data_IF_275469020694
#
_entry.id   IF_275469020694
#
_cell.length_a   1.000
_cell.length_b   1.000
_cell.length_c   1.000
_cell.angle_alpha   90.00
_cell.angle_beta   90.00
_cell.angle_gamma   90.00
#
_symmetry.space_group_name_H-M   'P 1'
#
loop_
_entity.id
_entity.type
_entity.pdbx_description
1 polymer ?
#
# COMPACT_ATOMS: atom_id res chain seq x y z
N UNK A 1 -33.54 -16.98 49.89
CA UNK A 1 -33.27 -18.42 49.29
C UNK A 1 -33.77 -19.37 48.86
N UNK A 2 -33.88 -19.98 48.00
CA UNK A 2 -33.57 -20.08 46.27
C UNK A 2 -34.40 -20.17 45.51
N UNK A 3 -34.83 -19.27 44.30
CA UNK A 3 -35.43 -19.35 43.56
C UNK A 3 -34.24 -19.78 42.52
N UNK A 4 -35.05 -21.25 41.68
CA UNK A 4 -34.79 -22.10 41.08
C UNK A 4 -34.81 -21.55 39.13
N UNK A 5 -33.84 -21.40 38.87
CA UNK A 5 -33.31 -20.79 37.50
C UNK A 5 -33.77 -21.92 36.36
N UNK A 6 -35.15 -21.27 35.16
CA UNK A 6 -35.04 -21.82 34.11
C UNK A 6 -34.33 -21.76 32.85
N UNK A 7 -33.29 -22.66 32.52
CA UNK A 7 -32.28 -22.61 31.50
C UNK A 7 -33.14 -22.61 30.39
N UNK A 8 -32.88 -21.23 29.79
CA UNK A 8 -33.34 -20.82 28.14
C UNK A 8 -32.31 -21.39 27.03
N UNK A 9 -33.34 -22.50 26.83
CA UNK A 9 -32.81 -23.32 25.25
C UNK A 9 -32.12 -22.32 24.22
N UNK A 10 -31.67 -23.01 23.86
CA UNK A 10 -30.85 -22.08 22.33
C UNK A 10 -31.23 -23.00 21.13
N UNK A 11 -31.91 -22.01 20.77
CA UNK A 11 -32.54 -22.92 19.54
C UNK A 11 -31.68 -23.16 18.47
N UNK A 12 -31.59 -24.27 17.59
CA UNK A 12 -30.36 -24.69 16.20
C UNK A 12 -30.83 -23.63 15.31
N UNK A 13 -29.59 -23.36 14.68
CA UNK A 13 -29.47 -22.71 13.55
C UNK A 13 -29.82 -23.27 12.41
N UNK A 14 -31.04 -23.07 12.00
CA UNK A 14 -31.77 -23.28 10.35
C UNK A 14 -30.36 -23.47 9.39
N UNK A 15 -30.04 -24.25 8.88
CA UNK A 15 -29.39 -24.64 7.67
C UNK A 15 -30.62 -24.23 6.81
N UNK A 16 -30.25 -23.06 5.46
CA UNK A 16 -31.10 -22.15 4.46
C UNK A 16 -30.14 -22.95 3.47
N UNK A 17 -31.00 -22.75 2.43
CA UNK A 17 -30.83 -23.17 1.22
C UNK A 17 -29.74 -22.37 0.28
N UNK A 18 -28.49 -23.11 -0.38
CA UNK A 18 -27.61 -22.15 -0.87
C UNK A 18 -27.91 -20.85 -2.26
N UNK A 19 -29.18 -20.53 -2.65
CA UNK A 19 -30.02 -19.58 -3.20
C UNK A 19 -29.79 -18.01 -2.44
N UNK A 20 -30.13 -18.50 -1.17
CA UNK A 20 -30.32 -16.87 -0.01
C UNK A 20 -28.98 -16.42 -0.22
N UNK A 21 -27.96 -16.92 -0.10
CA UNK A 21 -26.66 -16.51 0.56
C UNK A 21 -26.33 -15.10 -0.45
N UNK A 22 -26.71 -14.87 -1.95
CA UNK A 22 -26.32 -13.88 -2.63
C UNK A 22 -27.57 -12.42 -2.36
N UNK A 23 -28.54 -12.61 -1.31
CA UNK A 23 -29.91 -11.72 -1.47
C UNK A 23 -29.11 -10.88 -0.86
N UNK A 24 -29.51 -9.61 -1.44
CA UNK A 24 -29.72 -8.07 -0.69
C UNK A 24 -30.98 -7.98 0.03
N UNK A 25 -31.01 -7.18 1.47
CA UNK A 25 -32.42 -6.96 1.93
C UNK A 25 -32.35 -5.53 2.08
N UNK A 26 -33.79 -5.02 2.35
CA UNK A 26 -34.29 -3.89 3.14
C UNK A 26 -34.00 -3.76 4.92
N UNK A 27 -34.05 -3.07 5.02
CA UNK A 27 -34.01 -2.80 6.63
C UNK A 27 -35.26 -1.74 7.25
N UNK A 28 -36.13 -1.96 7.68
CA UNK A 28 -37.17 -1.00 8.46
C UNK A 28 -37.44 -1.08 9.72
N UNK A 29 -37.31 0.04 10.26
CA UNK A 29 -37.76 0.16 11.66
C UNK A 29 -39.22 0.53 11.88
N UNK A 30 -39.42 0.12 12.70
CA UNK A 30 -41.47 0.06 12.85
C UNK A 30 -41.83 1.04 13.86
N UNK A 31 -41.56 0.20 15.02
CA UNK A 31 -41.86 1.03 16.60
C UNK A 31 -40.25 1.21 17.28
N UNK A 32 -40.33 1.45 18.39
CA UNK A 32 -39.30 1.79 19.28
C UNK A 32 -40.04 1.38 20.84
N UNK A 33 -39.49 0.80 21.72
CA UNK A 33 -39.86 0.20 22.81
C UNK A 33 -38.94 -0.39 23.83
N UNK A 34 -38.08 0.91 24.63
CA UNK A 34 -37.34 0.02 25.70
C UNK A 34 -37.51 0.86 26.53
N UNK A 35 -37.63 0.98 27.91
CA UNK A 35 -38.03 1.70 28.81
C UNK A 35 -36.76 1.71 30.23
N UNK A 36 -35.23 0.96 29.34
CA UNK A 36 -33.80 1.35 30.15
C UNK A 36 -33.19 2.09 29.44
N UNK A 37 -33.34 2.60 28.08
CA UNK A 37 -32.33 2.96 27.74
C UNK A 37 -32.84 4.47 27.66
N UNK A 38 -31.63 5.63 27.87
CA UNK A 38 -31.96 6.98 27.37
C UNK A 38 -31.99 7.11 25.83
N UNK A 39 -32.70 8.21 25.44
CA UNK A 39 -33.28 8.00 23.97
C UNK A 39 -31.85 8.89 22.84
N UNK A 40 -31.44 9.82 23.89
CA UNK A 40 -30.46 10.24 23.55
C UNK A 40 -29.36 9.12 22.89
N UNK A 41 -28.97 8.34 23.87
CA UNK A 41 -27.98 7.08 23.51
C UNK A 41 -27.95 5.83 22.71
N UNK A 42 -29.69 5.92 22.80
CA UNK A 42 -30.16 5.18 21.88
C UNK A 42 -30.04 5.21 19.93
N UNK A 43 -30.23 6.62 19.73
CA UNK A 43 -30.29 8.09 18.83
C UNK A 43 -28.47 7.83 18.13
N UNK A 44 -27.49 7.61 19.36
CA UNK A 44 -26.09 7.82 18.89
C UNK A 44 -25.89 6.46 18.77
N UNK A 45 -25.84 4.88 18.86
CA UNK A 45 -25.85 4.09 18.72
C UNK A 45 -26.54 3.94 17.46
N UNK A 46 -27.96 4.08 17.25
CA UNK A 46 -27.92 4.19 15.77
C UNK A 46 -27.72 4.75 14.87
N UNK A 47 -26.83 5.80 15.09
CA UNK A 47 -25.94 6.45 14.23
C UNK A 47 -24.78 5.70 13.85
N UNK A 48 -24.12 5.54 14.81
CA UNK A 48 -22.74 4.51 14.33
C UNK A 48 -23.15 3.52 13.50
N UNK A 49 -24.30 2.44 13.86
CA UNK A 49 -24.32 1.30 13.28
C UNK A 49 -24.73 1.83 11.70
N UNK A 50 -25.45 2.79 11.60
CA UNK A 50 -25.71 2.72 10.14
C UNK A 50 -25.15 4.07 9.20
N UNK A 51 -23.83 4.36 10.02
CA UNK A 51 -22.88 5.43 9.91
C UNK A 51 -23.48 6.73 9.54
N UNK A 52 -24.40 7.08 10.24
CA UNK A 52 -25.08 8.53 9.74
C UNK A 52 -24.88 9.40 10.57
N UNK A 53 -24.70 10.67 10.46
CA UNK A 53 -24.50 11.94 11.45
C UNK A 53 -25.34 11.77 12.62
N UNK A 54 -25.02 12.04 13.91
CA UNK A 54 -25.76 11.63 15.37
C UNK A 54 -27.31 12.65 15.44
N UNK A 55 -27.20 13.86 14.64
CA UNK A 55 -28.88 14.56 14.44
C UNK A 55 -29.37 13.85 13.51
N UNK A 56 -28.99 12.68 12.82
CA UNK A 56 -29.97 11.98 11.80
C UNK A 56 -30.62 11.07 12.90
N UNK A 57 -29.76 10.34 13.59
CA UNK A 57 -30.06 9.50 14.31
C UNK A 57 -31.08 9.73 15.30
N UNK A 58 -31.31 11.31 15.61
CA UNK A 58 -32.18 11.24 16.67
C UNK A 58 -33.58 11.90 15.82
N UNK A 59 -33.54 12.58 14.77
CA UNK A 59 -34.66 12.47 14.17
C UNK A 59 -34.97 11.79 13.73
N UNK A 60 -34.54 10.49 13.54
CA UNK A 60 -34.95 8.97 12.82
C UNK A 60 -35.93 8.59 14.37
N UNK A 61 -35.06 8.36 15.36
CA UNK A 61 -35.92 7.92 16.59
C UNK A 61 -36.69 8.84 16.93
N UNK A 62 -37.28 10.16 16.89
CA UNK A 62 -38.23 10.72 16.58
C UNK A 62 -39.29 10.43 15.95
N UNK A 63 -38.95 10.23 14.74
CA UNK A 63 -39.87 9.59 13.86
C UNK A 63 -40.71 8.13 13.98
N UNK A 64 -39.64 7.23 14.57
CA UNK A 64 -39.72 5.52 14.60
C UNK A 64 -40.65 5.74 16.12
N UNK A 65 -40.44 6.61 16.85
CA UNK A 65 -41.04 6.90 18.24
C UNK A 65 -42.40 7.13 18.06
N UNK A 66 -42.84 8.21 16.94
CA UNK A 66 -43.97 8.24 16.76
C UNK A 66 -44.81 7.37 15.66
N UNK A 67 -44.69 6.28 15.36
CA UNK A 67 -45.34 5.23 15.10
C UNK A 67 -44.52 5.38 13.21
N UNK A 68 -43.61 6.47 13.15
CA UNK A 68 -43.22 6.30 11.67
C UNK A 68 -42.68 4.98 11.02
N UNK A 69 -42.63 4.24 10.08
CA UNK A 69 -41.64 3.48 9.48
C UNK A 69 -40.58 4.20 8.67
N UNK A 70 -39.25 3.30 9.32
CA UNK A 70 -38.40 4.41 8.37
C UNK A 70 -37.65 3.08 7.63
N UNK A 71 -36.77 3.21 6.25
CA UNK A 71 -36.73 2.61 5.87
C UNK A 71 -35.23 3.00 5.34
N UNK A 72 -34.06 1.98 5.71
CA UNK A 72 -33.00 2.30 5.01
C UNK A 72 -32.58 1.87 3.53
N UNK A 73 -32.18 3.02 3.34
CA UNK A 73 -31.85 3.63 1.66
C UNK A 73 -30.96 2.53 0.74
N UNK A 74 -29.69 2.35 1.70
CA UNK A 74 -28.60 1.01 1.40
C UNK A 74 -29.15 -0.17 1.63
N UNK A 75 -29.03 -1.06 0.59
CA UNK A 75 -28.77 -2.17 0.68
C UNK A 75 -27.50 -3.44 1.16
N UNK A 76 -27.81 -4.26 2.23
CA UNK A 76 -26.99 -4.61 3.02
C UNK A 76 -26.86 -5.73 2.46
N UNK A 77 -25.63 -6.76 2.31
CA UNK A 77 -25.50 -8.78 2.28
C UNK A 77 -26.17 -9.31 3.62
N UNK A 78 -26.71 -10.20 2.41
CA UNK A 78 -26.96 -11.12 3.67
C UNK A 78 -26.55 -11.72 5.39
N UNK A 79 -25.37 -11.75 5.31
CA UNK A 79 -24.12 -11.87 6.43
C UNK A 79 -24.24 -11.08 7.28
N UNK A 80 -24.53 -9.97 6.96
CA UNK A 80 -24.44 -8.48 7.94
C UNK A 80 -25.59 -7.99 8.17
N UNK A 81 -27.27 -8.68 7.94
CA UNK A 81 -28.39 -8.46 7.93
C UNK A 81 -29.15 -9.16 9.44
N UNK A 82 -28.35 -10.69 9.43
CA UNK A 82 -28.47 -11.09 10.82
C UNK A 82 -28.02 -10.41 11.79
N UNK A 83 -26.56 -10.22 11.66
CA UNK A 83 -26.03 -9.44 13.22
C UNK A 83 -26.38 -8.02 13.18
N UNK A 84 -27.11 -7.50 12.14
CA UNK A 84 -28.11 -5.82 12.21
C UNK A 84 -29.19 -6.05 12.78
N UNK A 85 -29.86 -7.04 12.77
CA UNK A 85 -31.49 -7.55 13.42
C UNK A 85 -31.07 -8.01 14.83
N UNK A 86 -29.55 -8.72 14.67
CA UNK A 86 -29.46 -9.42 16.33
C UNK A 86 -29.33 -7.84 17.30
N UNK A 87 -28.59 -6.87 16.50
CA UNK A 87 -28.06 -5.69 17.55
C UNK A 87 -29.24 -5.15 17.48
N UNK A 88 -30.07 -4.91 16.21
CA UNK A 88 -31.41 -3.38 16.84
C UNK A 88 -32.66 -4.50 17.31
N UNK A 89 -32.45 -5.77 17.20
CA UNK A 89 -33.96 -6.01 17.87
C UNK A 89 -33.00 -5.67 20.18
N UNK A 90 -32.00 -6.18 19.99
CA UNK A 90 -31.09 -5.58 21.11
C UNK A 90 -31.52 -4.24 21.69
N UNK A 91 -31.37 -2.80 21.01
CA UNK A 91 -31.84 -1.64 21.07
C UNK A 91 -33.40 -1.44 21.54
N UNK A 92 -34.53 -2.25 21.04
CA UNK A 92 -36.07 -2.07 21.24
C UNK A 92 -36.33 -1.95 20.64
N UNK A 93 -35.88 -2.27 19.32
CA UNK A 93 -36.87 -1.81 17.79
C UNK A 93 -37.33 -2.93 17.53
N UNK A 94 -38.25 -2.96 16.65
CA UNK A 94 -39.34 -3.72 15.92
C UNK A 94 -38.65 -3.98 14.28
N UNK A 95 -37.86 -4.79 13.96
CA UNK A 95 -37.31 -4.86 12.38
C UNK A 95 -38.03 -5.63 11.55
N UNK A 96 -38.04 -5.09 10.61
CA UNK A 96 -38.48 -6.14 9.25
C UNK A 96 -37.99 -5.92 8.20
N UNK A 97 -37.42 -7.35 8.16
CA UNK A 97 -36.44 -7.16 6.90
C UNK A 97 -36.90 -7.39 5.23
N UNK A 98 -37.21 -6.61 4.36
CA UNK A 98 -38.23 -6.90 2.89
C UNK A 98 -36.84 -7.46 1.98
N UNK A 99 -36.78 -8.65 1.65
CA UNK A 99 -36.03 -8.75 0.46
C UNK A 99 -36.04 -8.34 -1.02
N UNK A 100 -34.99 -7.33 -1.25
CA UNK A 100 -35.03 -6.49 -2.09
C UNK A 100 -35.15 -7.45 -3.36
N UNK A 101 -36.38 -7.72 -3.95
CA UNK A 101 -36.48 -8.73 -5.85
C UNK A 101 -35.38 -7.69 -6.15
N UNK A 102 -34.83 -8.70 -7.50
CA UNK A 102 -33.83 -8.58 -8.42
C UNK A 102 -34.58 -8.06 -9.61
N UNK A 103 -34.72 -6.66 -9.91
CA UNK A 103 -35.36 -5.95 -11.30
C UNK A 103 -34.66 -6.44 -12.54
N UNK A 104 -34.16 -7.33 -12.27
CA UNK A 104 -32.74 -7.42 -13.40
C UNK A 104 -33.45 -9.42 -14.08
N UNK A 105 -34.29 -10.06 -13.49
CA UNK A 105 -34.45 -11.09 -13.96
C UNK A 105 -35.91 -11.25 -15.13
N UNK A 106 -36.12 -10.21 -15.59
CA UNK A 106 -37.43 -10.09 -16.48
C UNK A 106 -36.56 -10.25 -18.10
N UNK A 107 -35.79 -10.19 -18.22
CA UNK A 107 -35.50 -9.97 -20.04
C UNK A 107 -34.13 -10.74 -20.25
N UNK A 108 -34.23 -11.61 -21.07
CA UNK A 108 -33.49 -12.27 -21.37
C UNK A 108 -32.46 -13.52 -21.31
N UNK A 109 -33.17 -14.93 -21.21
CA UNK A 109 -32.12 -15.74 -20.99
C UNK A 109 -31.43 -16.11 -22.31
N UNK A 110 -30.58 -16.76 -22.68
CA UNK A 110 -30.45 -17.50 -23.32
C UNK A 110 -29.43 -18.65 -22.76
N UNK A 111 -29.97 -19.86 -22.78
CA UNK A 111 -29.65 -20.89 -22.56
C UNK A 111 -27.40 -21.17 -22.82
N UNK A 112 -27.01 -21.31 -21.82
CA UNK A 112 -25.40 -21.81 -21.71
C UNK A 112 -25.24 -23.25 -21.16
N UNK A 113 -24.88 -24.77 -21.98
CA UNK A 113 -24.12 -25.75 -21.70
C UNK A 113 -23.30 -25.61 -21.05
N UNK A 114 -22.74 -26.60 -19.65
CA UNK A 114 -21.84 -26.64 -19.06
C UNK A 114 -20.62 -27.19 -19.90
N UNK A 115 -19.59 -26.60 -19.64
CA UNK A 115 -18.29 -26.20 -20.20
C UNK A 115 -17.42 -27.73 -19.45
N UNK A 116 -17.44 -29.12 -20.16
CA UNK A 116 -16.57 -29.71 -19.79
C UNK A 116 -14.92 -29.37 -19.75
N UNK A 117 -14.29 -29.33 -18.23
CA UNK A 117 -12.90 -29.18 -18.03
C UNK A 117 -11.91 -30.59 -18.70
N UNK A 118 -11.78 -30.53 -20.50
CA UNK A 118 -10.50 -31.65 -20.51
C UNK A 118 -9.15 -31.08 -20.48
N UNK A 119 -8.93 -32.50 -19.51
CA UNK A 119 -7.62 -32.36 -18.95
C UNK A 119 -6.44 -32.75 -20.55
N UNK A 120 -5.87 -32.40 -21.04
CA UNK A 120 -4.97 -32.14 -21.79
C UNK A 120 -3.61 -31.22 -21.61
N UNK A 121 -2.45 -31.80 -21.39
CA UNK A 121 -1.10 -31.12 -22.31
C UNK A 121 -0.26 -31.90 -21.26
N UNK A 122 0.11 -33.29 -21.76
CA UNK A 122 1.58 -33.74 -22.02
C UNK A 122 2.58 -33.50 -22.94
N UNK A 123 3.51 -32.23 -22.70
CA UNK A 123 4.62 -33.02 -23.58
C UNK A 123 5.95 -32.49 -22.83
N UNK A 124 7.05 -33.86 -23.04
CA UNK A 124 7.92 -34.09 -22.00
C UNK A 124 9.07 -32.72 -22.65
N UNK A 125 10.40 -32.06 -21.84
CA UNK A 125 11.31 -32.12 -22.48
C UNK A 125 12.27 -32.29 -21.29
N UNK A 126 13.17 -33.70 -21.33
CA UNK A 126 14.33 -33.85 -20.81
C UNK A 126 15.80 -33.12 -20.85
N UNK A 127 16.46 -32.50 -19.38
CA UNK A 127 18.05 -33.01 -18.81
C UNK A 127 17.82 -32.63 -17.26
N UNK A 128 18.75 -33.89 -17.21
CA UNK A 128 19.71 -34.22 -16.31
C UNK A 128 19.70 -33.89 -14.59
N UNK A 129 19.41 -34.56 -14.33
CA UNK A 129 19.72 -35.20 -13.02
C UNK A 129 21.49 -35.13 -12.79
N UNK A 130 22.12 -34.62 -11.30
CA UNK A 130 22.95 -34.86 -11.10
C UNK A 130 23.26 -34.42 -10.11
N UNK A 131 23.09 -34.39 -8.47
CA UNK A 131 23.51 -34.86 -7.32
C UNK A 131 22.60 -34.43 -6.04
N UNK A 132 22.29 -35.71 -5.93
CA UNK A 132 21.57 -35.93 -4.34
C UNK A 132 22.61 -36.61 -3.23
N UNK A 133 22.52 -37.02 -2.31
CA UNK A 133 23.51 -37.19 -1.53
C UNK A 133 24.35 -36.31 -0.77
N UNK A 134 24.54 -36.19 0.36
CA UNK A 134 23.65 -36.72 1.96
C UNK A 134 23.41 -35.43 2.44
N UNK A 135 22.57 -35.97 4.21
CA UNK A 135 22.63 -35.38 5.19
C UNK A 135 21.00 -34.29 5.52
N UNK A 136 20.21 -33.99 6.40
CA UNK A 136 20.12 -35.05 7.12
C UNK A 136 18.21 -35.11 7.23
N UNK A 137 17.60 -36.37 8.16
CA UNK A 137 16.51 -36.02 8.06
C UNK A 137 16.27 -35.16 9.24
N UNK A 138 15.16 -33.78 8.84
CA UNK A 138 14.15 -33.59 10.18
C UNK A 138 13.34 -33.51 9.43
N UNK A 139 11.84 -33.97 10.16
CA UNK A 139 10.56 -34.31 9.69
C UNK A 139 9.92 -33.12 8.88
N UNK A 140 9.01 -33.32 7.82
CA UNK A 140 8.29 -32.36 7.74
C UNK A 140 7.67 -31.23 8.35
N UNK A 141 8.42 -30.52 9.05
CA UNK A 141 7.44 -29.32 9.81
C UNK A 141 6.92 -28.82 8.15
N UNK A 142 5.89 -28.45 8.43
CA UNK A 142 4.97 -27.25 7.18
C UNK A 142 6.26 -26.02 7.26
N UNK A 143 6.49 -26.36 6.15
CA UNK A 143 7.79 -25.08 5.43
C UNK A 143 6.31 -24.36 5.42
N UNK A 144 6.97 -23.12 6.46
CA UNK A 144 6.05 -21.71 6.69
C UNK A 144 5.27 -21.11 4.79
N UNK A 145 4.34 -20.91 4.76
CA UNK A 145 3.15 -20.81 3.78
C UNK A 145 4.11 -19.34 3.40
N UNK A 146 4.92 -19.42 2.36
CA UNK A 146 5.55 -18.22 1.31
C UNK A 146 4.46 -17.58 0.48
N UNK A 147 4.18 -16.72 0.65
CA UNK A 147 2.89 -16.31 -0.44
C UNK A 147 4.05 -15.24 -1.36
N UNK A 148 4.31 -15.58 -2.57
CA UNK A 148 5.15 -14.81 -2.86
C UNK A 148 4.84 -13.68 -3.85
N UNK A 149 5.46 -12.37 -4.79
CA UNK A 149 4.88 -11.55 -5.03
C UNK A 149 5.03 -11.94 -6.76
N UNK A 150 4.30 -11.48 -7.85
CA UNK A 150 4.46 -11.53 -8.79
C UNK A 150 3.75 -10.44 -9.88
N UNK A 151 4.87 -10.34 -10.88
CA UNK A 151 4.55 -9.29 -11.97
C UNK A 151 4.35 -10.00 -13.30
N UNK A 152 3.11 -9.55 -14.13
CA UNK A 152 2.53 -10.22 -15.21
C UNK A 152 2.38 -9.00 -16.62
N UNK A 153 3.04 -7.66 -16.45
CA UNK A 153 3.50 -6.56 -17.12
C UNK A 153 4.26 -7.14 -17.87
N UNK A 154 4.06 -6.47 -19.45
CA UNK A 154 4.48 -6.91 -20.62
C UNK A 154 5.28 -5.61 -21.08
N UNK A 155 6.53 -5.66 -21.61
CA UNK A 155 7.51 -4.53 -21.77
C UNK A 155 6.62 -3.39 -23.36
N UNK A 156 6.29 -4.03 -24.25
CA UNK A 156 5.72 -4.14 -25.37
C UNK A 156 4.33 -2.94 -24.88
N UNK A 157 3.03 -3.50 -23.67
CA UNK A 157 2.17 -2.66 -23.51
C UNK A 157 3.12 -0.84 -22.59
N UNK A 158 3.94 -1.39 -21.69
CA UNK A 158 4.17 -0.21 -21.16
C UNK A 158 5.04 0.98 -22.04
N UNK A 159 5.49 0.16 -23.05
CA UNK A 159 6.12 0.89 -24.38
C UNK A 159 5.45 2.04 -25.02
N UNK A 160 3.93 1.15 -25.58
CA UNK A 160 3.06 2.23 -25.89
C UNK A 160 2.89 3.46 -24.56
N UNK A 161 2.58 3.06 -23.33
CA UNK A 161 2.35 4.18 -22.61
C UNK A 161 3.84 5.49 -22.50
N UNK A 162 4.63 4.40 -22.81
CA UNK A 162 5.37 5.43 -22.74
C UNK A 162 5.84 6.60 -23.54
N UNK A 163 5.72 5.71 -25.36
CA UNK A 163 5.61 6.37 -26.36
C UNK A 163 4.68 7.72 -26.60
N UNK A 164 3.16 6.72 -26.03
CA UNK A 164 2.17 8.25 -26.20
C UNK A 164 2.40 9.42 -25.34
N UNK A 165 3.09 9.29 -23.78
CA UNK A 165 3.20 9.91 -22.54
C UNK A 165 4.43 10.93 -23.08
N UNK A 166 5.05 10.51 -23.80
CA UNK A 166 6.52 11.40 -24.18
C UNK A 166 6.20 12.22 -25.15
N UNK A 167 5.36 11.49 -26.29
CA UNK A 167 4.98 12.65 -27.24
C UNK A 167 4.17 13.61 -26.82
N UNK A 168 3.01 13.50 -25.83
CA UNK A 168 2.43 14.32 -25.34
C UNK A 168 3.36 15.13 -24.30
N UNK A 169 4.25 14.62 -23.85
CA UNK A 169 5.57 15.65 -23.07
C UNK A 169 6.09 16.57 -23.71
N UNK A 170 6.62 16.58 -25.21
CA UNK A 170 7.26 17.04 -26.36
C UNK A 170 6.24 18.32 -26.56
N UNK A 171 4.76 17.72 -26.96
CA UNK A 171 3.61 18.59 -27.41
C UNK A 171 3.38 19.89 -26.48
N UNK A 172 3.79 19.31 -24.87
CA UNK A 172 3.06 20.08 -24.16
C UNK A 172 4.21 20.70 -23.22
N UNK A 173 5.66 20.83 -23.64
CA UNK A 173 6.76 21.67 -23.66
C UNK A 173 7.24 21.13 -22.20
N UNK A 174 6.72 19.76 -22.08
CA UNK A 174 7.55 19.17 -20.39
C UNK A 174 6.08 19.19 -19.50
N UNK A 175 4.83 19.72 -19.30
CA UNK A 175 4.03 19.92 -18.30
C UNK A 175 3.49 18.77 -18.11
N UNK A 176 3.58 17.72 -19.49
CA UNK A 176 2.58 16.59 -19.20
C UNK A 176 3.37 15.53 -18.60
N UNK A 177 4.85 15.52 -18.33
CA UNK A 177 5.66 14.78 -17.70
C UNK A 177 4.78 14.47 -16.24
N UNK A 178 3.81 14.82 -15.54
CA UNK A 178 3.02 14.64 -14.44
C UNK A 178 2.09 13.56 -14.40
N UNK A 179 1.66 13.91 -15.45
CA UNK A 179 0.69 12.52 -15.98
C UNK A 179 1.50 11.48 -16.20
N UNK A 180 1.98 11.54 -17.87
CA UNK A 180 2.63 10.85 -17.84
C UNK A 180 3.41 9.66 -16.94
N UNK A 181 4.04 10.15 -15.64
CA UNK A 181 4.39 9.43 -14.16
C UNK A 181 3.02 8.91 -13.31
N UNK A 182 2.35 9.17 -13.37
CA UNK A 182 0.71 8.57 -12.82
C UNK A 182 0.68 7.55 -14.12
N UNK A 183 0.60 7.42 -15.34
CA UNK A 183 -0.12 6.42 -15.81
C UNK A 183 1.15 5.44 -15.99
N UNK A 184 2.25 5.36 -16.13
CA UNK A 184 3.20 4.76 -15.64
C UNK A 184 3.46 4.05 -14.53
N UNK A 185 2.60 4.29 -13.21
CA UNK A 185 2.43 3.69 -12.13
C UNK A 185 1.12 3.05 -12.33
N UNK A 186 -0.24 3.11 -12.53
CA UNK A 186 -0.79 3.21 -12.70
C UNK A 186 -0.96 1.28 -13.25
N UNK A 187 -0.20 1.52 -14.52
CA UNK A 187 0.56 0.11 -15.15
C UNK A 187 1.46 -0.24 -14.28
N UNK A 188 2.16 -0.08 -13.85
CA UNK A 188 3.16 -0.79 -12.95
C UNK A 188 2.10 -1.63 -11.51
N UNK A 189 1.45 -0.37 -10.92
CA UNK A 189 1.25 -1.30 -9.61
C UNK A 189 -0.12 -2.75 -10.10
N UNK A 190 -0.90 -2.25 -10.91
CA UNK A 190 -2.19 -2.93 -11.69
C UNK A 190 -1.63 -4.10 -11.79
N UNK A 191 -0.05 -4.47 -12.53
CA UNK A 191 0.34 -5.45 -13.23
C UNK A 191 1.38 -6.38 -12.08
N UNK A 192 1.26 -6.11 -10.88
CA UNK A 192 2.38 -6.11 -9.35
C UNK A 192 0.99 -6.84 -8.84
N UNK A 193 1.06 -8.30 -8.44
CA UNK A 193 0.21 -9.29 -7.74
C UNK A 193 0.70 -9.44 -6.43
N UNK A 194 0.13 -9.92 -5.91
CA UNK A 194 0.29 -10.05 -4.37
C UNK A 194 -0.65 -10.95 -3.62
N UNK A 195 -0.40 -12.74 -3.06
CA UNK A 195 -1.67 -13.38 -2.86
C UNK A 195 -3.00 -13.61 -3.53
N UNK A 196 -2.48 -13.30 -4.74
CA UNK A 196 -3.85 -13.52 -6.05
C UNK A 196 -4.19 -12.37 -6.59
N UNK A 197 -3.80 -11.12 -5.80
CA UNK A 197 -4.46 -9.74 -6.01
C UNK A 197 -3.61 -8.66 -6.28
N UNK A 198 -4.30 -8.04 -6.96
CA UNK A 198 -3.49 -7.02 -7.83
C UNK A 198 -3.53 -5.74 -7.02
N UNK A 199 -2.76 -4.90 -7.23
CA UNK A 199 -2.23 -3.21 -6.03
C UNK A 199 -3.06 -2.65 -7.16
N UNK A 200 -3.60 -1.70 -6.73
CA UNK A 200 -4.24 -0.21 -7.11
C UNK A 200 -3.53 1.40 -6.96
N UNK A 201 -3.30 1.42 -7.63
CA UNK A 201 -3.39 2.81 -7.62
C UNK A 201 -3.90 4.35 -7.57
N UNK A 202 -4.26 5.58 -6.92
CA UNK A 202 -5.19 6.14 -7.10
C UNK A 202 -4.76 7.91 -7.39
N UNK A 203 -3.66 7.82 -7.50
CA UNK A 203 -3.07 9.29 -7.43
C UNK A 203 -3.16 9.84 -8.80
N UNK A 204 -3.12 11.12 -8.98
CA UNK A 204 -3.37 11.88 -10.47
C UNK A 204 -2.14 12.88 -10.37
N UNK A 205 -2.42 12.93 -11.81
CA UNK A 205 -1.25 13.66 -12.41
C UNK A 205 -1.41 15.09 -12.01
N UNK A 206 -2.61 15.39 -11.90
CA UNK A 206 -2.84 17.43 -11.22
C UNK A 206 -3.14 17.40 -10.17
N UNK A 207 -2.55 16.39 -9.47
CA UNK A 207 -2.16 16.41 -7.38
C UNK A 207 -0.74 16.61 -7.87
N UNK A 208 0.25 16.19 -8.64
CA UNK A 208 1.42 16.32 -8.52
C UNK A 208 1.91 17.42 -9.26
N UNK A 209 1.09 17.95 -10.75
CA UNK A 209 1.52 19.21 -10.62
C UNK A 209 0.89 20.48 -10.10
N UNK A 210 -0.04 19.99 -8.71
CA UNK A 210 0.11 21.38 -7.79
C UNK A 210 0.88 21.45 -6.80
N UNK A 211 1.17 20.28 -6.54
CA UNK A 211 2.41 19.91 -5.50
C UNK A 211 3.47 20.65 -6.10
N UNK A 212 4.11 20.34 -7.11
CA UNK A 212 5.61 21.17 -8.04
C UNK A 212 5.22 22.76 -8.30
N UNK A 213 3.93 23.06 -8.51
CA UNK A 213 3.33 24.72 -8.45
C UNK A 213 3.62 25.28 -7.54
N UNK A 214 3.32 24.92 -6.41
CA UNK A 214 3.50 25.43 -4.91
C UNK A 214 5.30 25.41 -4.62
N UNK A 215 6.03 24.46 -4.58
CA UNK A 215 7.48 24.37 -4.33
C UNK A 215 8.02 25.26 -5.40
N UNK A 216 7.67 25.21 -7.09
CA UNK A 216 8.03 26.37 -7.84
C UNK A 216 7.90 28.02 -7.47
N UNK A 217 6.51 28.31 -6.74
CA UNK A 217 6.03 29.64 -6.61
C UNK A 217 6.81 29.77 -5.26
N UNK A 218 7.03 28.70 -4.18
CA UNK A 218 8.43 29.44 -2.82
C UNK A 218 9.79 29.60 -3.51
N UNK A 219 10.06 29.14 -4.57
CA UNK A 219 10.93 29.67 -5.26
C UNK A 219 11.05 30.42 -6.14
N UNK A 220 10.26 31.02 -6.90
CA UNK A 220 10.29 32.14 -7.25
C UNK A 220 10.08 33.89 -6.23
N UNK A 221 9.07 33.66 -5.43
CA UNK A 221 8.54 34.71 -4.40
C UNK A 221 10.08 34.68 -3.98
N UNK A 222 10.91 33.62 -3.36
CA UNK A 222 12.58 33.90 -2.45
C UNK A 222 13.93 34.63 -3.75
N UNK A 223 13.55 34.15 -5.16
CA UNK A 223 14.13 34.51 -5.81
C UNK A 223 13.88 35.74 -6.41
N UNK A 224 12.76 36.35 -6.41
CA UNK A 224 12.23 37.77 -6.61
C UNK A 224 12.91 38.67 -5.24
N UNK A 225 12.44 38.17 -3.36
CA UNK A 225 12.60 39.11 -2.70
C UNK A 225 14.41 39.26 -2.64
N UNK A 226 15.05 38.33 -3.05
CA UNK A 226 16.48 38.21 -3.36
C UNK A 226 16.59 38.83 -4.15
N UNK A 227 15.98 39.18 -5.43
CA UNK A 227 16.42 40.41 -6.57
C UNK A 227 16.23 42.06 -5.90
N UNK A 228 15.38 42.03 -5.16
CA UNK A 228 14.62 43.16 -4.33
C UNK A 228 15.90 43.69 -3.70
N UNK A 229 16.02 42.70 -2.76
CA UNK A 229 17.31 43.27 -1.60
C UNK A 229 18.61 43.18 -1.94
N UNK A 230 19.14 43.07 -3.45
CA UNK A 230 20.36 43.15 -3.67
C UNK A 230 21.53 42.47 -2.95
N UNK A 231 22.78 43.65 -2.57
CA UNK A 231 23.71 42.65 -2.21
C UNK A 231 23.49 41.79 -1.03
N UNK A 232 22.45 42.10 -0.11
CA UNK A 232 22.09 41.11 1.33
C UNK A 232 21.30 40.02 0.44
N UNK A 233 20.18 39.83 -0.82
CA UNK A 233 20.07 39.27 -1.71
C UNK A 233 21.18 37.66 -2.40
N UNK A 234 22.26 38.41 -2.86
CA UNK A 234 23.14 37.24 -3.08
C UNK A 234 23.54 36.36 -2.29
N UNK A 235 23.87 37.07 -0.51
CA UNK A 235 23.99 36.03 0.18
C UNK A 235 22.65 34.94 0.52
N UNK A 236 21.53 35.52 0.50
CA UNK A 236 20.22 34.50 0.21
C UNK A 236 20.80 33.59 -0.61
N UNK A 237 21.01 33.61 -1.97
CA UNK A 237 20.87 32.56 -3.50
C UNK A 237 21.92 32.31 -2.76
N UNK A 238 23.22 32.70 -2.52
CA UNK A 238 23.92 31.70 -2.36
C UNK A 238 23.48 30.58 -0.71
N UNK A 239 23.46 30.52 0.16
CA UNK A 239 22.54 30.11 1.55
C UNK A 239 21.72 28.95 0.89
N UNK A 240 20.62 29.28 0.06
CA UNK A 240 19.68 28.79 -0.83
C UNK A 240 19.76 27.65 -1.34
N UNK A 241 20.52 27.03 -1.67
CA UNK A 241 20.98 25.49 -1.58
C UNK A 241 21.21 24.58 -0.61
N UNK A 242 21.84 25.59 0.79
CA UNK A 242 21.78 24.40 2.20
C UNK A 242 20.78 24.68 2.70
N UNK A 243 19.81 25.46 2.69
CA UNK A 243 17.76 25.83 3.08
C UNK A 243 17.49 24.60 2.45
N UNK A 244 17.42 24.54 1.10
CA UNK A 244 16.90 23.49 0.58
C UNK A 244 17.25 22.17 0.48
N UNK A 245 18.58 21.62 1.08
CA UNK A 245 19.04 20.51 1.65
C UNK A 245 18.51 20.18 3.04
N UNK A 246 18.25 20.88 3.71
CA UNK A 246 17.83 21.06 4.75
C UNK A 246 16.10 20.87 4.93
N UNK A 247 15.71 21.01 3.92
CA UNK A 247 14.18 21.10 3.58
C UNK A 247 14.13 19.24 2.87
N UNK A 248 14.79 19.13 2.37
CA UNK A 248 14.85 17.54 1.59
C UNK A 248 14.03 16.40 1.83
N UNK A 249 14.43 16.32 3.30
CA UNK A 249 14.12 15.62 3.87
C UNK A 249 12.78 15.64 3.86
N UNK A 250 11.98 16.94 4.88
CA UNK A 250 10.82 16.81 4.69
C UNK A 250 9.45 16.94 3.53
N UNK A 251 10.56 17.32 2.21
CA UNK A 251 10.19 16.99 0.93
C UNK A 251 9.90 15.42 0.69
N UNK A 252 11.00 14.28 1.15
CA UNK A 252 10.90 13.16 0.84
C UNK A 252 9.51 12.67 1.78
N UNK A 253 9.68 12.81 3.29
CA UNK A 253 8.51 12.33 3.92
C UNK A 253 7.04 12.33 3.27
N UNK A 254 6.77 14.10 2.18
CA UNK A 254 5.82 14.05 1.82
C UNK A 254 5.39 12.99 0.52
N UNK A 255 6.45 13.04 0.05
CA UNK A 255 6.42 12.32 -1.51
C UNK A 255 5.83 10.73 -1.08
N UNK A 256 6.69 10.47 0.32
CA UNK A 256 6.10 8.76 0.60
C UNK A 256 5.25 8.90 1.00
N UNK A 257 4.71 10.00 1.92
CA UNK A 257 3.52 10.06 2.69
C UNK A 257 2.31 9.75 1.26
N UNK A 258 2.56 10.49 0.15
CA UNK A 258 1.78 10.78 -0.68
C UNK A 258 1.29 9.36 -1.40
N UNK A 259 2.55 9.11 -2.15
CA UNK A 259 3.07 7.56 -2.37
C UNK A 259 1.99 6.25 -1.72
N UNK A 260 2.07 6.54 -0.65
CA UNK A 260 1.80 5.26 -0.10
C UNK A 260 0.02 5.76 0.45
N UNK A 261 -0.51 6.73 0.61
CA UNK A 261 -2.42 7.42 0.71
C UNK A 261 -2.76 6.79 -0.60
N UNK A 262 -1.90 6.99 -1.62
CA UNK A 262 -2.35 6.39 -2.94
C UNK A 262 -2.61 5.19 -3.26
N UNK A 263 -2.01 4.25 -2.94
CA UNK A 263 -1.61 2.84 -2.81
C UNK A 263 -2.72 1.74 -1.88
N UNK A 264 -3.02 1.18 -2.81
CA UNK A 264 -3.82 0.14 -2.15
C UNK A 264 -3.71 -1.13 -2.57
N UNK A 265 -4.43 -2.16 -1.51
CA UNK A 265 -4.76 -3.79 -2.28
C UNK A 265 -5.69 -4.20 -1.06
N UNK A 266 -6.80 -4.86 -1.91
CA UNK A 266 -7.42 -5.55 -1.05
C UNK A 266 -8.23 -3.98 -0.62
N UNK A 267 -8.17 -3.12 -1.35
CA UNK A 267 -8.99 -1.83 -1.14
C UNK A 267 -8.85 -1.41 0.46
N UNK A 268 -7.24 -2.22 1.02
CA UNK A 268 -7.04 -1.32 2.08
C UNK A 268 -5.62 -0.64 1.27
N UNK A 269 -5.73 0.55 2.36
CA UNK A 269 -4.99 1.49 2.09
C UNK A 269 -3.31 2.12 2.71
N UNK A 270 -2.39 2.18 2.33
CA UNK A 270 -1.52 1.82 3.02
C UNK A 270 -1.39 3.65 3.47
N UNK A 271 -0.47 3.70 4.59
CA UNK A 271 -0.11 4.97 4.97
C UNK A 271 1.01 4.86 5.65
N UNK A 272 1.57 6.67 5.69
CA UNK A 272 2.42 7.03 6.28
C UNK A 272 2.42 8.15 7.22
N UNK A 273 3.16 7.64 8.78
CA UNK A 273 2.68 8.39 9.69
C UNK A 273 3.94 9.38 10.50
N UNK A 274 5.08 9.11 9.67
CA UNK A 274 6.48 10.06 10.12
C UNK A 274 6.21 11.52 10.13
N UNK A 275 6.84 12.00 11.07
CA UNK A 275 6.39 13.70 11.40
C UNK A 275 8.14 14.08 10.23
N UNK A 276 7.64 15.46 9.66
CA UNK A 276 8.41 16.10 8.73
C UNK A 276 10.15 16.39 9.65
N UNK A 277 9.61 16.88 10.79
CA UNK A 277 10.65 17.60 12.08
C UNK A 277 11.47 15.98 12.53
N UNK A 278 11.04 14.86 12.44
CA UNK A 278 12.11 13.81 12.86
C UNK A 278 12.48 13.43 11.59
N UNK A 279 12.03 13.55 10.53
CA UNK A 279 12.90 13.58 9.14
C UNK A 279 14.49 14.60 9.07
N UNK A 280 13.73 15.31 9.10
CA UNK A 280 14.49 16.44 8.92
C UNK A 280 15.78 16.50 10.22
N UNK A 281 15.69 16.53 11.60
CA UNK A 281 16.73 15.49 12.71
C UNK A 281 17.27 14.77 12.55
N UNK A 282 16.74 13.89 12.12
CA UNK A 282 17.63 12.17 11.40
C UNK A 282 18.35 12.81 10.50
N UNK A 283 18.35 13.12 9.48
CA UNK A 283 18.89 13.37 8.48
C UNK A 283 20.41 14.23 8.36
N UNK A 284 19.75 15.36 9.30
CA UNK A 284 20.77 16.56 9.93
C UNK A 284 21.93 16.13 10.88
N UNK A 285 21.60 15.25 11.58
CA UNK A 285 22.22 14.79 12.60
C UNK A 285 22.92 13.28 12.11
N UNK A 286 22.30 12.64 11.74
CA UNK A 286 23.28 11.30 11.13
C UNK A 286 24.40 12.07 9.95
N UNK A 287 23.31 12.65 9.33
CA UNK A 287 24.49 13.63 8.07
C UNK A 287 25.56 14.11 8.60
N UNK A 288 25.52 14.85 9.43
CA UNK A 288 26.66 15.33 9.96
C UNK A 288 27.62 14.47 10.60
N UNK A 289 27.27 13.10 11.47
CA UNK A 289 27.89 12.75 11.88
C UNK A 289 28.38 11.48 10.95
N UNK A 290 27.93 11.14 10.27
CA UNK A 290 28.50 10.87 8.80
C UNK A 290 29.63 11.62 7.75
N UNK A 291 29.47 12.55 7.66
CA UNK A 291 30.31 13.92 7.42
C UNK A 291 31.50 14.02 8.25
N UNK A 292 31.31 13.93 9.84
CA UNK A 292 32.84 14.24 10.46
C UNK A 292 33.80 12.71 10.37
N UNK A 293 33.12 11.03 10.38
CA UNK A 293 33.74 10.04 10.17
C UNK A 293 34.17 9.31 8.97
N UNK A 294 34.20 10.68 8.01
CA UNK A 294 34.54 10.61 6.64
C UNK A 294 33.91 9.64 5.89
N UNK A 295 31.99 8.89 6.19
CA UNK A 295 31.14 8.32 5.17
C UNK A 295 31.44 6.85 6.41
N UNK A 296 32.36 6.83 7.69
CA UNK A 296 32.15 5.14 8.18
C UNK A 296 30.88 4.93 8.92
N UNK A 297 30.15 6.18 9.37
CA UNK A 297 29.27 5.86 10.00
C UNK A 297 28.07 5.47 9.25
N UNK A 298 27.87 5.79 7.72
CA UNK A 298 26.86 5.14 6.80
C UNK A 298 25.86 4.51 6.88
N UNK A 299 26.56 2.98 7.60
CA UNK A 299 25.57 1.88 7.91
C UNK A 299 24.26 2.04 8.37
N UNK A 300 25.10 2.87 9.97
CA UNK A 300 24.20 3.06 11.08
C UNK A 300 23.28 4.42 10.73
N UNK A 301 23.62 4.85 10.04
CA UNK A 301 22.73 6.04 9.37
C UNK A 301 21.59 5.29 8.53
N UNK A 302 21.98 4.62 7.51
CA UNK A 302 21.19 3.79 6.57
C UNK A 302 20.02 3.29 7.25
N UNK A 303 20.79 2.41 8.41
CA UNK A 303 19.59 1.27 9.41
C UNK A 303 18.97 2.43 10.30
N UNK A 304 19.25 3.51 10.77
CA UNK A 304 18.08 4.46 11.23
C UNK A 304 17.45 5.02 9.80
N UNK A 305 17.51 5.34 9.10
CA UNK A 305 16.76 6.20 8.27
C UNK A 305 15.86 4.74 7.36
N UNK A 306 16.12 4.20 7.37
CA UNK A 306 15.41 2.55 6.97
C UNK A 306 14.43 1.95 7.96
N UNK A 307 14.61 2.32 9.42
CA UNK A 307 13.73 1.77 10.34
C UNK A 307 12.94 3.00 10.71
N UNK A 308 13.18 4.18 10.12
CA UNK A 308 11.99 5.60 10.44
C UNK A 308 11.39 5.16 9.29
N UNK A 309 11.39 4.65 7.77
CA UNK A 309 10.66 4.87 7.11
C UNK A 309 9.63 3.33 6.93
N UNK A 310 10.01 2.37 7.53
CA UNK A 310 9.47 1.23 7.87
C UNK A 310 8.23 1.27 9.24
N UNK A 311 8.66 1.65 10.23
CA UNK A 311 8.03 2.09 11.75
C UNK A 311 6.84 2.95 10.79
N UNK A 312 7.76 3.92 10.68
CA UNK A 312 5.98 4.75 9.91
C UNK A 312 5.22 4.61 9.17
N UNK A 313 5.39 3.36 8.51
CA UNK A 313 4.52 2.77 7.21
C UNK A 313 3.87 1.75 8.16
N UNK A 314 2.37 1.76 7.53
CA UNK A 314 1.08 1.13 7.98
C UNK A 314 0.46 0.83 6.73
N UNK A 315 -0.05 -0.10 7.02
CA UNK A 315 -0.97 -1.25 6.25
C UNK A 315 -2.31 -1.47 6.90
N UNK A 316 -2.98 -0.56 6.59
CA UNK A 316 -4.13 -0.61 7.44
C UNK A 316 -4.30 -0.15 8.80
N UNK A 317 -4.45 -1.11 9.52
CA UNK A 317 -4.22 -0.88 11.31
C UNK A 317 -2.97 -1.70 11.36
N UNK A 318 -2.28 -2.27 10.46
CA UNK A 318 -0.64 -2.70 10.81
C UNK A 318 0.80 -2.22 10.76
N UNK A 319 1.21 -1.93 11.65
CA UNK A 319 2.55 -0.92 11.03
C UNK A 319 3.57 -2.15 10.53
N UNK A 320 4.07 -1.66 10.25
CA UNK A 320 5.87 -2.53 9.82
C UNK A 320 6.64 -2.30 10.49
N UNK A 321 6.91 -3.34 11.38
CA UNK A 321 8.35 -3.67 12.55
C UNK A 321 9.63 -3.78 11.30
N UNK A 322 10.59 -3.20 12.10
CA UNK A 322 12.27 -3.26 11.22
C UNK A 322 13.20 -3.41 12.45
N UNK A 323 13.34 -5.07 12.80
CA UNK A 323 14.55 -5.52 13.23
C UNK A 323 16.03 -5.70 13.45
N UNK A 324 16.50 -4.75 12.10
CA UNK A 324 17.55 -4.57 11.94
C UNK A 324 18.50 -3.45 12.13
N UNK A 325 19.49 -4.14 12.56
CA UNK A 325 20.70 -3.22 13.44
C UNK A 325 22.02 -2.78 12.65
N UNK A 326 22.88 -1.84 12.85
CA UNK A 326 23.98 -1.63 12.03
C UNK A 326 25.25 -1.78 12.15
N UNK A 327 25.56 -2.80 12.80
CA UNK A 327 26.76 -3.54 13.12
C UNK A 327 26.83 -4.43 12.25
N UNK A 328 25.56 -5.58 11.93
CA UNK A 328 25.60 -6.38 10.69
C UNK A 328 25.93 -6.06 9.39
N UNK A 329 25.69 -4.24 9.19
CA UNK A 329 25.97 -4.29 7.76
C UNK A 329 27.42 -3.44 7.65
N UNK A 330 27.74 -3.23 8.73
CA UNK A 330 29.49 -2.32 9.31
C UNK A 330 30.14 -3.42 8.58
N UNK A 331 30.37 -4.85 9.01
CA UNK A 331 31.37 -5.21 8.15
C UNK A 331 31.36 -5.75 6.69
N UNK A 332 30.55 -5.68 5.96
CA UNK A 332 29.91 -6.05 4.63
C UNK A 332 30.16 -4.63 3.83
N UNK A 333 30.05 -3.39 4.51
CA UNK A 333 30.18 -1.64 4.00
C UNK A 333 31.56 -2.07 3.86
N UNK A 334 32.28 -2.41 4.93
CA UNK A 334 33.86 -1.70 4.86
C UNK A 334 34.57 -2.76 4.07
N UNK A 335 34.05 -4.09 3.96
CA UNK A 335 34.71 -5.16 2.59
C UNK A 335 34.39 -4.33 1.62
N UNK A 336 33.23 -3.96 1.26
CA UNK A 336 32.69 -3.29 0.19
C UNK A 336 33.52 -2.01 -0.55
N UNK A 337 33.77 -1.16 0.69
CA UNK A 337 34.52 -0.19 0.63
C UNK A 337 36.06 -0.04 0.22
N UNK A 338 36.55 -1.29 0.72
CA UNK A 338 37.96 -1.58 0.83
C UNK A 338 37.80 -1.94 -1.08
N UNK A 339 36.79 -3.37 -1.27
CA UNK A 339 37.02 -3.45 -2.31
C UNK A 339 36.68 -2.88 -3.74
N UNK A 340 36.43 -1.84 -3.43
CA UNK A 340 35.64 -0.82 -4.34
C UNK A 340 36.55 -0.39 -5.59
N UNK A 341 37.56 -0.07 -5.11
CA UNK A 341 38.60 0.12 -5.81
C UNK A 341 39.07 -0.74 -6.94
N UNK A 342 39.64 -2.05 -5.77
CA UNK A 342 40.04 -2.98 -6.95
C UNK A 342 38.91 -3.49 -7.71
N UNK A 343 37.98 -3.55 -7.54
CA UNK A 343 36.83 -4.06 -8.83
C UNK A 343 36.52 -3.15 -9.86
N UNK A 344 36.72 -2.32 -9.73
CA UNK A 344 36.22 -1.06 -10.32
C UNK A 344 34.69 -0.30 -10.15
N UNK A 345 34.15 -0.73 -8.89
CA UNK A 345 32.84 -0.73 -8.13
C UNK A 345 31.93 -1.81 -8.49
N UNK A 346 32.13 -2.60 -9.30
CA UNK A 346 31.64 -4.21 -9.73
C UNK A 346 31.40 -4.66 -8.25
N UNK A 347 31.74 -4.62 -7.22
CA UNK A 347 31.08 -5.16 -5.96
C UNK A 347 30.35 -4.48 -5.29
N UNK A 348 29.92 -3.62 -5.72
CA UNK A 348 28.89 -2.26 -5.03
C UNK A 348 27.21 -3.13 -5.57
N UNK A 349 27.47 -3.83 -6.34
CA UNK A 349 26.10 -4.71 -7.01
C UNK A 349 26.04 -5.79 -5.83
N UNK A 350 27.50 -6.45 -5.64
CA UNK A 350 26.76 -7.74 -4.31
C UNK A 350 26.21 -6.73 -3.22
N UNK A 351 27.13 -5.45 -2.78
CA UNK A 351 26.47 -5.24 -1.78
C UNK A 351 25.36 -4.32 -1.59
N UNK A 352 24.89 -4.01 -2.66
CA UNK A 352 23.19 -3.50 -2.51
C UNK A 352 22.33 -4.76 -2.66
N UNK A 353 22.66 -5.76 -3.12
CA UNK A 353 21.74 -7.10 -3.21
C UNK A 353 21.43 -7.36 -1.92
N UNK A 354 22.84 -7.81 -1.31
CA UNK A 354 22.90 -8.06 0.41
C UNK A 354 22.06 -6.75 1.39
N UNK A 355 22.47 -5.64 1.52
CA UNK A 355 21.37 -4.53 1.73
C UNK A 355 19.87 -4.72 1.15
N UNK A 356 19.53 -5.09 0.08
CA UNK A 356 18.33 -5.38 -0.06
C UNK A 356 17.18 -7.03 0.83
N UNK A 357 18.27 -7.32 0.54
CA UNK A 357 18.39 -9.05 0.86
C UNK A 357 17.66 -8.69 2.87
N UNK A 358 18.90 -7.72 3.42
CA UNK A 358 19.02 -7.98 4.64
C UNK A 358 18.06 -7.09 4.97
N UNK A 359 17.50 -5.88 4.53
CA UNK A 359 16.45 -5.18 4.80
C UNK A 359 15.30 -5.95 4.48
N UNK A 360 14.79 -6.52 3.39
CA UNK A 360 13.49 -6.83 3.24
C UNK A 360 13.50 -8.34 4.75
N UNK A 361 14.60 -9.50 4.76
CA UNK A 361 14.92 -10.11 5.85
C UNK A 361 14.20 -9.81 7.19
N UNK A 362 14.68 -8.63 7.42
CA UNK A 362 14.34 -7.63 8.85
C UNK A 362 13.00 -6.76 8.78
N UNK A 363 12.15 -7.11 7.68
CA UNK A 363 10.82 -6.14 7.75
C UNK A 363 9.94 -7.36 8.30
N UNK A 364 9.02 -6.98 9.24
CA UNK A 364 7.59 -7.79 9.69
C UNK A 364 6.57 -6.73 9.66
N UNK A 365 5.57 -7.72 8.57
CA UNK A 365 4.59 -7.21 8.62
C UNK A 365 2.82 -7.95 9.30
N UNK A 366 2.22 -7.72 9.91
CA UNK A 366 0.66 -8.51 10.49
C UNK A 366 1.09 -9.62 10.66
N UNK A 367 2.39 -10.11 11.49
CA UNK A 367 2.84 -11.67 11.62
C UNK A 367 3.59 -11.70 10.79
N UNK A 368 3.72 -12.34 9.30
CA UNK A 368 4.40 -11.79 8.52
C UNK A 368 5.81 -11.42 8.22
N UNK A 369 6.94 -12.35 7.68
CA UNK A 369 8.51 -11.62 7.78
C UNK A 369 8.50 -11.64 6.24
N UNK A 370 9.46 -9.71 5.40
CA UNK A 370 9.10 -10.49 4.07
C UNK A 370 10.82 -11.02 3.54
N UNK A 371 11.20 -11.95 2.88
CA UNK A 371 12.17 -12.37 2.39
C UNK A 371 12.04 -12.32 0.73
N UNK A 372 13.13 -12.19 0.52
CA UNK A 372 14.25 -11.57 -0.28
C UNK A 372 15.37 -12.55 -1.10
N UNK A 373 14.93 -13.16 -1.93
CA UNK A 373 15.99 -14.48 -2.17
C UNK A 373 17.08 -14.48 -3.29
N UNK A 374 17.10 -13.55 -3.85
CA UNK A 374 17.93 -12.68 -4.76
C UNK A 374 19.67 -12.79 -4.71
N UNK A 375 20.19 -13.31 -5.54
CA UNK A 375 21.89 -13.57 -5.64
C UNK A 375 22.46 -12.12 -6.22
N UNK A 376 23.40 -11.42 -5.38
CA UNK A 376 24.00 -10.89 -5.91
C UNK A 376 24.73 -11.12 -7.64
N UNK A 377 24.90 -12.46 -8.07
CA UNK A 377 24.95 -12.71 -9.23
C UNK A 377 23.85 -12.48 -10.59
N UNK A 378 22.11 -13.06 -9.81
CA UNK A 378 21.42 -12.57 -10.20
C UNK A 378 21.06 -10.96 -11.19
N UNK A 379 21.35 -10.19 -9.80
CA UNK A 379 21.19 -8.76 -9.92
C UNK A 379 22.38 -8.28 -10.89
N UNK A 380 23.45 -9.19 -10.70
CA UNK A 380 24.74 -8.25 -11.85
C UNK A 380 23.99 -9.00 -13.10
N UNK A 381 23.83 -9.83 -13.52
CA UNK A 381 23.52 -9.95 -14.67
C UNK A 381 22.05 -9.57 -15.47
N UNK A 382 21.68 -9.41 -14.49
CA UNK A 382 19.73 -8.14 -14.77
C UNK A 382 20.60 -6.93 -15.14
N UNK A 383 21.55 -6.27 -14.71
CA UNK A 383 21.81 -4.63 -14.84
C UNK A 383 22.99 -4.93 -16.05
N UNK A 384 23.84 -5.51 -15.87
CA UNK A 384 24.40 -6.28 -16.78
C UNK A 384 23.89 -6.34 -17.98
N UNK A 385 22.60 -7.06 -18.33
CA UNK A 385 21.52 -7.17 -19.05
C UNK A 385 21.00 -5.75 -19.78
N UNK A 386 20.09 -4.90 -19.02
CA UNK A 386 19.67 -3.93 -18.93
C UNK A 386 20.62 -3.06 -19.61
N UNK A 387 21.64 -2.75 -19.10
CA UNK A 387 22.76 -1.74 -19.96
C UNK A 387 22.79 -2.44 -21.29
N UNK A 388 23.18 -3.43 -21.83
CA UNK A 388 23.42 -3.74 -23.09
C UNK A 388 22.22 -3.59 -23.66
N UNK A 389 20.97 -3.78 -23.39
CA UNK A 389 19.76 -3.84 -23.91
C UNK A 389 19.60 -2.14 -24.35
N UNK A 390 20.25 -1.31 -23.12
CA UNK A 390 20.10 0.33 -23.20
C UNK A 390 21.15 0.46 -24.49
N UNK A 391 21.92 0.30 -24.22
CA UNK A 391 23.48 0.53 -25.06
C UNK A 391 22.97 0.42 -26.59
N UNK A 392 22.32 -0.67 -26.81
CA UNK A 392 22.41 -1.08 -28.08
C UNK A 392 20.95 -0.75 -28.61
N UNK A 393 20.04 -0.55 -28.00
CA UNK A 393 18.74 0.56 -28.50
C UNK A 393 19.06 1.72 -28.51
N UNK A 394 19.73 2.33 -27.95
CA UNK A 394 19.79 4.14 -27.33
C UNK A 394 19.04 4.32 -26.84
N UNK A 395 18.81 3.55 -25.82
CA UNK A 395 17.97 4.06 -24.79
C UNK A 395 16.32 3.68 -24.69
N UNK A 396 16.02 3.44 -26.15
CA UNK A 396 14.86 2.52 -26.81
C UNK A 396 13.83 1.79 -26.16
N UNK A 397 14.70 1.00 -25.36
CA UNK A 397 14.08 -0.21 -24.69
C UNK A 397 13.98 -0.08 -22.95
N UNK A 398 14.51 1.25 -22.92
CA UNK A 398 13.74 1.77 -21.24
C UNK A 398 12.65 0.87 -21.07
N UNK A 399 11.62 0.88 -21.58
CA UNK A 399 10.14 0.38 -20.73
C UNK A 399 11.08 -1.27 -20.43
N UNK A 400 11.21 -1.70 -21.66
CA UNK A 400 11.80 -3.36 -21.11
C UNK A 400 12.20 -3.65 -20.39
N UNK A 401 13.55 -2.71 -19.88
CA UNK A 401 14.47 -2.56 -18.43
C UNK A 401 13.39 -2.47 -17.28
N UNK A 402 12.73 -1.09 -17.45
CA UNK A 402 11.33 -1.20 -16.01
C UNK A 402 10.63 -2.51 -15.87
N UNK A 403 9.81 -3.10 -16.87
CA UNK A 403 9.37 -4.13 -17.01
C UNK A 403 10.37 -5.40 -16.18
N UNK A 404 11.43 -5.90 -16.81
CA UNK A 404 12.44 -6.55 -16.41
C UNK A 404 12.75 -6.55 -14.95
N UNK A 405 12.76 -4.85 -14.37
CA UNK A 405 13.66 -5.28 -13.39
C UNK A 405 11.88 -5.09 -12.18
N UNK A 406 11.05 -4.74 -12.25
CA UNK A 406 9.97 -5.11 -12.02
C UNK A 406 9.63 -6.18 -11.29
N UNK A 407 9.79 -7.53 -12.95
CA UNK A 407 9.13 -8.54 -12.54
C UNK A 407 10.56 -9.14 -11.55
N UNK A 408 11.85 -8.93 -11.86
CA UNK A 408 13.10 -9.20 -11.19
C UNK A 408 12.60 -9.34 -9.36
N UNK A 409 12.44 -7.96 -9.14
CA UNK A 409 12.08 -7.64 -7.84
C UNK A 409 10.62 -8.61 -6.99
N UNK A 410 9.77 -8.64 -7.92
CA UNK A 410 8.35 -9.52 -7.26
C UNK A 410 8.90 -10.96 -7.20
N UNK A 411 9.46 -11.91 -8.47
CA UNK A 411 9.74 -13.08 -8.34
C UNK A 411 10.50 -13.34 -7.78
N UNK A 412 11.87 -12.58 -6.82
CA UNK A 412 12.26 -12.48 -5.33
C UNK A 412 11.82 -12.36 -3.90
N UNK A 413 11.09 -11.50 -4.25
CA UNK A 413 10.40 -10.95 -2.54
C UNK A 413 9.08 -12.28 -2.44
N UNK A 414 9.29 -12.46 -1.45
CA UNK A 414 8.53 -13.20 -0.65
C UNK A 414 7.92 -13.03 0.75
N UNK A 415 6.14 -13.11 1.03
CA UNK A 415 6.00 -13.03 2.31
C UNK A 415 6.19 -13.98 3.07
N UNK A 416 6.79 -14.61 3.90
CA UNK A 416 6.68 -16.02 4.96
C UNK A 416 6.00 -15.88 6.41
N UNK A 417 5.14 -16.29 6.47
CA UNK A 417 4.19 -16.21 7.78
C UNK A 417 3.01 -16.85 7.67
N UNK A 418 2.17 -17.02 8.78
CA UNK A 418 0.74 -17.35 9.11
C UNK A 418 0.19 -16.01 9.15
N UNK A 419 -0.56 -15.14 8.13
CA UNK A 419 -0.76 -14.42 8.05
C UNK A 419 -2.43 -13.86 7.93
N UNK A 420 -3.05 -13.39 8.74
CA UNK A 420 -4.27 -13.55 8.65
C UNK A 420 -5.19 -11.98 8.00
N UNK A 421 -4.79 -11.74 6.91
CA UNK A 421 -5.26 -10.74 5.98
C UNK A 421 -6.55 -10.35 6.19
N UNK A 422 -7.64 -11.22 6.85
CA UNK A 422 -9.03 -11.02 6.81
C UNK A 422 -9.40 -10.32 7.75
N UNK A 423 -7.75 -9.72 8.94
CA UNK A 423 -8.46 -9.41 10.03
C UNK A 423 -7.70 -8.14 9.87
N UNK A 424 -7.28 -7.78 8.72
CA UNK A 424 -6.36 -6.45 8.18
C UNK A 424 -7.75 -5.54 8.38
N UNK A 425 -7.85 -4.29 8.62
CA UNK A 425 -8.89 -3.16 8.70
C UNK A 425 -8.67 -1.86 8.62
N UNK A 426 -9.04 -1.27 7.42
CA UNK A 426 -8.56 0.32 7.10
C UNK A 426 -9.29 1.00 8.72
N UNK A 427 -8.00 1.73 9.23
CA UNK A 427 -8.14 2.46 9.93
C UNK A 427 -8.87 3.71 9.97
N UNK A 428 -9.80 4.39 10.10
CA UNK A 428 -10.65 5.72 9.70
C UNK A 428 -10.07 6.82 10.20
N UNK A 429 -8.43 7.29 9.95
CA UNK A 429 -8.36 8.39 9.93
C UNK A 429 -8.53 9.66 9.02
N UNK A 430 -9.42 10.99 9.82
CA UNK A 430 -9.60 11.91 9.63
C UNK A 430 -8.43 12.98 8.86
N UNK A 431 -8.29 12.56 7.66
CA UNK A 431 -7.42 13.29 6.76
C UNK A 431 -6.99 15.13 7.18
N UNK A 432 -6.25 15.30 8.19
CA UNK A 432 -6.04 16.17 8.40
C UNK A 432 -5.49 17.66 6.99
N UNK A 433 -6.15 18.72 7.55
CA UNK A 433 -6.22 19.69 6.18
C UNK A 433 -5.84 20.18 5.40
N UNK A 434 -6.48 20.06 4.35
CA UNK A 434 -5.75 20.02 2.84
C UNK A 434 -5.12 21.05 2.49
N UNK A 435 -4.43 21.33 3.29
CA UNK A 435 -2.97 22.30 3.23
C UNK A 435 -1.73 21.74 3.25
N UNK A 436 -1.96 20.64 4.34
CA UNK A 436 -0.95 19.96 4.60
C UNK A 436 -0.16 18.42 3.53
N UNK A 437 -1.52 18.29 2.65
CA UNK A 437 -1.34 16.74 1.62
C UNK A 437 -1.10 17.52 0.54
N UNK A 438 -1.22 18.74 0.21
CA UNK A 438 -0.73 19.46 -0.87
C UNK A 438 0.75 19.94 -0.66
N UNK A 439 1.17 19.95 0.13
CA UNK A 439 2.61 20.43 0.46
C UNK A 439 3.23 18.66 0.17
N UNK A 440 2.65 17.86 -0.08
CA UNK A 440 2.97 16.40 0.15
C UNK A 440 3.41 15.45 -1.38
N UNK A 441 2.79 16.48 -2.18
CA UNK A 441 2.98 16.27 -3.25
C UNK A 441 4.01 16.22 -4.46
N UNK A 442 5.22 16.19 -3.89
CA UNK A 442 6.63 16.51 -4.79
C UNK A 442 7.16 14.60 -5.14
N UNK A 443 7.17 14.36 -6.30
CA UNK A 443 7.81 12.93 -6.27
C UNK A 443 9.37 13.45 -6.58
N UNK A 444 10.21 12.81 -5.30
CA UNK A 444 11.30 12.46 -5.55
C UNK A 444 11.74 11.07 -5.71
N UNK A 445 12.47 10.52 -6.83
CA UNK A 445 12.41 8.95 -7.16
C UNK A 445 13.30 8.57 -6.13
N UNK A 446 12.81 7.86 -5.36
CA UNK A 446 12.30 7.11 -4.03
C UNK A 446 12.18 5.29 -4.92
N UNK A 447 13.69 4.74 -4.99
CA UNK A 447 13.79 3.70 -5.60
C UNK A 447 13.45 2.92 -4.23
N UNK A 448 12.92 2.53 -4.24
CA UNK A 448 12.64 1.38 -2.96
C UNK A 448 13.80 0.04 -2.88
N UNK A 449 14.64 0.25 -2.08
CA UNK A 449 15.57 -0.69 -2.58
C UNK A 449 15.64 -1.96 -3.29
#
# INVERSE_FOLDING_TARGET
MRGVCRAGGVEPRRVRDPEEENMSYHISLNTWSRADLDMNTAAGKLARVFRMPAKRGEEILRQVSRGQRWQFENKIPNEQADLALAYLKGLGFDVDLEPAIPEAAAVSAPAREPVRVSADFGRKDKRKDRNKEKAGAEGPGEAPMAIPFGFRGEGGELCKVYVSTSLLTFLTLGIYQFWAKTKVRHYLWAQTRFAGDRFAYHGTGGELFKGFLKVFGIFLVFGFLAGILGGPGKKFIDLFPLIFLILLPALIVGAWRYRLSRTSWRNIRFSFRGTRKDAIVLYLVHGLITLLTLGLYWPYFKIKTEKFWRENSFFGDRQMEFDGEGKDIFTPFLLAAILFPFTLGINWIWFRTFLQRYFWSHTRVAGGTFRFTATGREAFNLILGNIVLLVFTLGIAYPWVVVRTHKFRADHLSLEGDIAFDRIVQEMQESGAFGEEALDVMDVPLDVG
#
